data_IF_886797349038
#
_entry.id   IF_886797349038
#
_cell.length_a   1.000
_cell.length_b   1.000
_cell.length_c   1.000
_cell.angle_alpha   90.00
_cell.angle_beta   90.00
_cell.angle_gamma   90.00
#
_symmetry.space_group_name_H-M   'P 1'
#
loop_
_entity.id
_entity.type
_entity.pdbx_description
1 polymer ?
#
# COMPACT_ATOMS: atom_id res chain seq x y z
N UNK A 1 -26.18 35.83 42.66
CA UNK A 1 -25.99 34.97 41.82
C UNK A 1 -25.30 35.09 40.48
N UNK A 2 -23.94 34.92 40.86
CA UNK A 2 -22.63 35.46 39.22
C UNK A 2 -23.28 34.33 38.54
N UNK A 3 -23.71 34.98 37.46
CA UNK A 3 -24.13 33.90 35.93
C UNK A 3 -22.46 33.78 35.84
N UNK A 4 -22.37 32.45 35.61
CA UNK A 4 -21.27 31.81 35.45
C UNK A 4 -20.71 32.33 33.45
N UNK A 5 -20.40 33.51 33.02
CA UNK A 5 -20.05 33.09 31.42
C UNK A 5 -19.01 32.16 31.40
N UNK A 6 -20.03 31.05 30.05
CA UNK A 6 -19.31 30.73 29.33
C UNK A 6 -17.84 31.41 28.67
N UNK A 7 -17.02 31.29 29.03
CA UNK A 7 -15.86 31.92 28.50
C UNK A 7 -15.71 31.45 27.07
N UNK A 8 -15.53 31.97 25.98
CA UNK A 8 -15.55 31.80 24.24
C UNK A 8 -14.07 31.45 24.16
N UNK A 9 -13.66 29.60 24.44
CA UNK A 9 -12.85 28.93 23.54
C UNK A 9 -12.56 29.23 22.33
N UNK A 10 -11.08 29.51 22.22
CA UNK A 10 -10.66 29.55 21.02
C UNK A 10 -10.23 28.29 20.42
N UNK A 11 -10.69 27.95 19.68
CA UNK A 11 -10.33 26.13 19.27
C UNK A 11 -8.68 26.72 18.46
N UNK A 12 -8.43 27.19 18.60
CA UNK A 12 -6.91 27.74 18.36
C UNK A 12 -5.82 27.74 19.28
N UNK A 13 -5.98 27.69 20.57
CA UNK A 13 -5.46 27.80 21.35
C UNK A 13 -4.70 26.66 21.71
N UNK A 14 -3.24 26.39 22.18
CA UNK A 14 -2.25 25.08 22.42
C UNK A 14 -3.33 24.22 24.21
N UNK A 15 -3.58 23.45 23.80
CA UNK A 15 -4.00 22.74 25.08
C UNK A 15 -5.58 22.83 25.13
N UNK A 16 -6.30 23.04 24.24
CA UNK A 16 -7.58 23.22 24.15
C UNK A 16 -8.07 21.46 23.65
N UNK A 17 -9.03 21.22 23.76
CA UNK A 17 -9.61 20.29 23.63
C UNK A 17 -10.12 19.58 22.00
N UNK A 18 -10.35 21.01 21.32
CA UNK A 18 -10.62 21.06 20.03
C UNK A 18 -9.33 20.77 19.68
N UNK A 19 -8.63 21.13 19.50
CA UNK A 19 -7.25 21.38 18.96
C UNK A 19 -6.56 19.82 19.05
N UNK A 20 -6.87 19.05 20.33
CA UNK A 20 -6.31 17.79 20.89
C UNK A 20 -7.28 16.82 19.30
N UNK A 21 -8.38 17.50 19.48
CA UNK A 21 -9.42 16.14 18.35
C UNK A 21 -8.59 16.95 17.05
N UNK A 22 -8.37 18.15 16.30
CA UNK A 22 -7.86 18.39 15.18
C UNK A 22 -7.15 17.62 14.92
N UNK A 23 -5.66 17.76 16.13
CA UNK A 23 -4.51 16.92 15.62
C UNK A 23 -4.54 15.60 15.63
N UNK A 24 -5.24 14.65 15.91
CA UNK A 24 -5.74 13.60 15.93
C UNK A 24 -6.33 12.88 15.23
N UNK A 25 -7.72 13.96 14.31
CA UNK A 25 -8.09 13.63 12.81
C UNK A 25 -7.24 13.93 12.05
N UNK A 26 -5.76 14.79 11.68
CA UNK A 26 -4.85 15.00 10.81
C UNK A 26 -4.29 13.43 10.77
N UNK A 27 -4.20 13.34 12.12
CA UNK A 27 -3.13 12.16 12.25
C UNK A 27 -3.76 11.04 11.68
N UNK A 28 -4.68 10.24 12.35
CA UNK A 28 -6.12 9.50 11.49
C UNK A 28 -5.95 9.65 9.85
N UNK A 29 -6.44 11.22 9.27
CA UNK A 29 -6.50 10.96 7.69
C UNK A 29 -5.60 10.69 7.06
N UNK A 30 -4.29 11.27 7.13
CA UNK A 30 -2.63 10.90 6.96
C UNK A 30 -2.44 9.36 7.02
N UNK A 31 -2.87 8.79 8.21
CA UNK A 31 -2.95 7.50 7.93
C UNK A 31 -3.58 6.87 7.01
N UNK A 32 -5.11 7.07 6.77
CA UNK A 32 -5.82 6.68 5.81
C UNK A 32 -5.29 7.06 4.52
N UNK A 33 -4.93 8.05 4.34
CA UNK A 33 -4.28 8.10 2.53
C UNK A 33 -3.04 7.50 2.58
N UNK A 34 -2.30 6.93 3.10
CA UNK A 34 -1.37 6.12 3.28
C UNK A 34 -1.52 4.81 2.90
N UNK A 35 -2.87 4.20 3.45
CA UNK A 35 -2.65 3.08 3.67
C UNK A 35 -3.59 2.84 2.36
N UNK A 36 -4.15 3.83 1.79
CA UNK A 36 -5.00 4.17 0.22
C UNK A 36 -4.26 3.97 -0.79
N UNK A 37 -2.98 4.42 -0.46
CA UNK A 37 -2.00 4.62 -1.72
C UNK A 37 -1.61 3.00 -1.54
N UNK A 38 -1.10 2.57 -0.43
CA UNK A 38 -0.46 1.26 -0.88
C UNK A 38 -1.26 -0.03 -0.75
N UNK A 39 -2.64 0.02 -0.63
CA UNK A 39 -3.93 -0.70 -0.91
C UNK A 39 -4.15 -0.34 -2.62
N UNK A 40 -3.88 0.38 -3.13
CA UNK A 40 -3.70 0.90 -4.72
C UNK A 40 -2.24 -0.17 -5.19
N UNK A 41 -1.27 -0.04 -4.90
CA UNK A 41 0.40 -0.47 -5.36
C UNK A 41 -0.07 -1.96 -5.20
N UNK A 42 -0.52 -2.37 -4.06
CA UNK A 42 -1.19 -4.13 -4.13
C UNK A 42 -2.08 -4.57 -4.52
N UNK A 43 -2.88 -3.79 -5.34
CA UNK A 43 -3.97 -3.56 -6.34
C UNK A 43 -3.03 -4.09 -7.98
N UNK A 44 -2.29 -3.18 -8.29
CA UNK A 44 -1.39 -3.46 -9.17
C UNK A 44 -0.33 -4.47 -9.30
N UNK A 45 0.38 -5.07 -7.97
CA UNK A 45 0.89 -5.98 -7.92
C UNK A 45 0.29 -7.10 -8.09
N UNK A 46 -1.12 -7.61 -7.59
CA UNK A 46 -2.03 -8.56 -7.91
C UNK A 46 -1.92 -8.81 -9.12
N UNK A 47 -2.22 -7.48 -9.66
CA UNK A 47 -2.50 -7.65 -11.48
C UNK A 47 -1.74 -8.02 -12.11
N UNK A 48 -0.06 -7.33 -12.21
CA UNK A 48 0.83 -8.32 -12.52
C UNK A 48 1.42 -9.56 -12.38
N UNK A 49 0.91 -10.10 -10.96
CA UNK A 49 1.12 -11.67 -10.58
C UNK A 49 -0.03 -12.38 -11.60
N UNK A 50 -1.51 -12.08 -11.71
CA UNK A 50 -2.27 -12.70 -12.30
C UNK A 50 -2.06 -12.47 -13.90
N UNK A 51 -1.87 -11.64 -14.27
CA UNK A 51 -1.27 -11.79 -16.04
C UNK A 51 -0.29 -12.45 -16.17
N UNK A 52 0.42 -12.38 -15.16
CA UNK A 52 1.79 -13.77 -15.63
C UNK A 52 1.58 -15.29 -15.10
N UNK A 53 0.56 -15.25 -14.43
CA UNK A 53 0.07 -16.63 -14.31
C UNK A 53 -1.00 -17.14 -15.13
N UNK A 54 -1.99 -16.06 -15.89
CA UNK A 54 -2.11 -15.95 -17.22
C UNK A 54 -1.76 -16.40 -18.23
N UNK A 55 -0.42 -15.91 -18.42
CA UNK A 55 0.64 -16.26 -19.50
C UNK A 55 1.30 -17.75 -19.11
N UNK A 56 1.39 -18.44 -18.00
CA UNK A 56 1.97 -19.31 -17.83
C UNK A 56 1.04 -20.44 -18.07
N UNK A 57 -0.09 -20.17 -17.63
CA UNK A 57 -1.34 -20.89 -18.16
C UNK A 57 -1.28 -21.45 -19.69
N UNK A 58 -1.25 -19.88 -20.40
CA UNK A 58 -1.16 -20.22 -21.62
C UNK A 58 -0.32 -20.76 -22.23
N UNK A 59 0.84 -20.80 -22.08
CA UNK A 59 2.00 -21.65 -22.30
C UNK A 59 1.93 -23.21 -21.80
N UNK A 60 1.46 -23.24 -21.02
CA UNK A 60 0.93 -24.84 -20.26
C UNK A 60 0.01 -25.02 -21.23
N UNK A 61 -0.51 -24.65 -21.94
CA UNK A 61 -1.60 -25.40 -22.53
C UNK A 61 -1.12 -25.72 -23.83
N UNK A 62 -0.05 -24.41 -24.69
CA UNK A 62 0.29 -24.91 -25.79
C UNK A 62 1.30 -26.26 -25.79
N UNK A 63 1.97 -26.17 -24.48
CA UNK A 63 3.06 -27.50 -24.31
C UNK A 63 1.75 -28.91 -24.22
N UNK A 64 0.98 -28.72 -23.93
CA UNK A 64 -0.14 -29.58 -23.87
C UNK A 64 -0.43 -30.38 -25.41
N UNK A 65 0.26 -29.51 -26.29
CA UNK A 65 0.11 -30.06 -27.32
C UNK A 65 1.45 -30.36 -28.28
N UNK A 66 2.08 -31.44 -27.72
CA UNK A 66 3.03 -32.44 -27.87
C UNK A 66 4.09 -31.75 -28.58
N UNK A 67 4.51 -30.74 -28.11
CA UNK A 67 5.80 -29.71 -28.49
C UNK A 67 6.56 -30.18 -26.77
N UNK A 68 7.58 -31.04 -26.97
CA UNK A 68 8.51 -30.99 -25.59
C UNK A 68 9.45 -29.64 -25.71
N UNK A 69 8.99 -28.92 -24.59
CA UNK A 69 9.77 -27.44 -24.48
C UNK A 69 11.72 -28.00 -24.02
N UNK A 70 12.21 -27.04 -25.04
CA UNK A 70 13.33 -27.25 -25.02
C UNK A 70 13.56 -26.65 -23.98
N UNK A 71 14.70 -26.54 -22.94
CA UNK A 71 15.11 -26.62 -21.56
C UNK A 71 15.66 -24.84 -21.68
N UNK A 72 15.07 -24.01 -21.37
CA UNK A 72 15.51 -22.64 -21.46
C UNK A 72 16.71 -22.60 -20.26
N UNK A 73 17.68 -21.57 -21.26
CA UNK A 73 19.07 -21.65 -21.01
C UNK A 73 19.23 -20.77 -19.26
N UNK A 74 19.78 -21.65 -18.84
CA UNK A 74 20.06 -21.14 -17.34
C UNK A 74 19.33 -19.63 -17.28
N UNK A 75 19.19 -19.11 -16.00
CA UNK A 75 18.73 -18.22 -15.80
C UNK A 75 20.38 -17.71 -15.04
N UNK A 76 20.90 -16.11 -15.54
CA UNK A 76 22.06 -16.17 -15.51
C UNK A 76 21.83 -15.86 -13.34
N UNK A 77 22.54 -16.11 -12.74
CA UNK A 77 22.93 -16.19 -11.30
C UNK A 77 23.01 -14.79 -10.95
N UNK A 78 22.26 -13.62 -10.56
CA UNK A 78 23.05 -12.27 -10.17
C UNK A 78 23.19 -12.30 -9.03
N UNK A 79 24.54 -12.27 -8.81
CA UNK A 79 25.54 -12.33 -7.09
C UNK A 79 24.39 -11.04 -6.43
N UNK A 80 23.96 -11.37 -5.41
CA UNK A 80 23.98 -10.03 -4.15
C UNK A 80 24.92 -9.58 -4.23
N UNK A 81 24.95 -8.63 -3.80
CA UNK A 81 26.04 -7.71 -3.70
C UNK A 81 25.87 -7.37 -1.71
N UNK A 82 26.75 -8.00 -1.02
CA UNK A 82 26.55 -7.73 0.54
C UNK A 82 27.12 -6.63 0.59
N UNK A 83 27.08 -5.45 0.52
CA UNK A 83 27.57 -4.26 0.82
C UNK A 83 28.16 -4.67 2.30
N UNK A 84 29.32 -4.21 2.71
CA UNK A 84 30.40 -4.38 4.19
C UNK A 84 30.31 -3.00 3.99
#
# INVERSE_FOLDING_TARGET
MAAKSRARVNPFDQGTAERVLFDRFRKAKAAAEAAEQQAALFATEGQAHRASAERYAEALRALGHGDKVTPLAAIPHFPEQRNS
#
